data_IF_463148650098
#
_entry.id   IF_463148650098
#
_cell.length_a   1.000
_cell.length_b   1.000
_cell.length_c   1.000
_cell.angle_alpha   90.00
_cell.angle_beta   90.00
_cell.angle_gamma   90.00
#
_symmetry.space_group_name_H-M   'P 1'
#
loop_
_entity.id
_entity.type
_entity.pdbx_description
1 polymer ?
#
# COMPACT_ATOMS: atom_id res chain seq x y z
N UNK A 1 -26.88 31.36 70.46
CA UNK A 1 -26.70 29.92 68.92
C UNK A 1 -26.81 30.13 67.45
N UNK A 2 -26.04 31.05 66.80
CA UNK A 2 -26.46 31.43 65.48
C UNK A 2 -25.09 30.43 64.01
N UNK A 3 -23.82 30.29 65.40
CA UNK A 3 -22.60 30.35 64.58
C UNK A 3 -21.88 29.05 64.08
N UNK A 4 -22.64 27.82 65.21
CA UNK A 4 -22.53 26.54 65.12
C UNK A 4 -23.04 25.65 63.91
N UNK A 5 -24.02 26.29 63.38
CA UNK A 5 -24.50 26.20 62.10
C UNK A 5 -24.26 26.04 60.57
N UNK A 6 -23.68 27.13 60.76
CA UNK A 6 -22.79 27.46 59.52
C UNK A 6 -21.33 26.83 59.13
N UNK A 7 -21.02 26.72 60.35
CA UNK A 7 -19.53 25.59 60.43
C UNK A 7 -19.83 24.35 59.92
N UNK A 8 -21.16 23.91 60.59
CA UNK A 8 -21.45 22.37 59.96
C UNK A 8 -21.44 22.28 58.31
N UNK A 9 -22.38 23.80 57.85
CA UNK A 9 -22.75 23.49 56.49
C UNK A 9 -20.93 23.32 56.00
N UNK A 10 -20.26 24.28 56.31
CA UNK A 10 -19.11 24.22 55.27
C UNK A 10 -17.62 22.96 55.54
N UNK A 11 -18.07 22.64 56.83
CA UNK A 11 -17.23 21.20 56.81
C UNK A 11 -17.82 20.19 56.11
N UNK A 12 -19.32 19.95 56.30
CA UNK A 12 -19.96 19.23 55.04
C UNK A 12 -19.92 19.15 53.78
N UNK A 13 -19.70 20.61 52.93
CA UNK A 13 -19.31 20.94 51.86
C UNK A 13 -18.35 20.67 51.42
N UNK A 14 -17.02 20.81 52.03
CA UNK A 14 -15.37 20.50 51.60
C UNK A 14 -15.36 19.05 51.94
N UNK A 15 -16.11 18.62 52.88
CA UNK A 15 -16.30 16.98 52.64
C UNK A 15 -16.53 16.36 51.02
N UNK A 16 -17.38 17.14 51.13
CA UNK A 16 -17.76 16.41 50.03
C UNK A 16 -16.93 16.87 48.34
N UNK A 17 -16.23 17.61 48.54
CA UNK A 17 -15.24 18.52 47.69
C UNK A 17 -14.07 17.39 47.17
N UNK A 18 -13.86 16.39 48.63
CA UNK A 18 -12.81 15.62 48.85
C UNK A 18 -13.12 13.96 48.15
N UNK A 19 -14.79 14.27 48.30
CA UNK A 19 -14.63 12.84 47.77
C UNK A 19 -15.45 12.41 45.85
N UNK A 20 -15.32 13.29 45.20
CA UNK A 20 -14.71 13.62 43.78
C UNK A 20 -13.67 13.53 43.32
N UNK A 21 -12.70 13.57 43.92
CA UNK A 21 -10.82 13.85 43.49
C UNK A 21 -10.10 12.22 43.33
N UNK A 22 -11.13 11.39 43.50
CA UNK A 22 -10.28 10.05 43.14
C UNK A 22 -10.80 9.72 41.92
N UNK A 23 -10.13 10.57 40.87
CA UNK A 23 -9.72 10.39 39.16
C UNK A 23 -9.24 8.91 39.11
N UNK A 24 -9.52 8.01 38.71
CA UNK A 24 -8.94 6.77 38.18
C UNK A 24 -7.35 7.78 37.75
N UNK A 25 -6.56 6.86 37.81
CA UNK A 25 -5.28 7.29 37.22
C UNK A 25 -5.28 6.40 35.97
N UNK A 26 -6.53 6.93 35.11
CA UNK A 26 -6.32 5.94 33.52
C UNK A 26 -4.20 6.26 33.03
N UNK A 27 -3.77 5.11 32.84
CA UNK A 27 -2.24 4.92 32.41
C UNK A 27 -3.06 5.56 31.11
N UNK A 28 -1.76 6.60 30.77
CA UNK A 28 -1.67 6.60 29.14
C UNK A 28 -1.55 6.08 28.30
N UNK A 29 -2.95 5.75 27.47
CA UNK A 29 -2.71 4.68 26.36
C UNK A 29 -1.60 4.22 26.07
N UNK A 30 -0.94 2.87 26.22
CA UNK A 30 0.09 2.64 25.44
C UNK A 30 0.59 3.35 24.26
N UNK A 31 1.74 3.49 23.84
CA UNK A 31 1.96 3.86 22.24
C UNK A 31 1.49 2.92 21.53
N UNK A 32 0.70 2.67 20.37
CA UNK A 32 0.56 1.62 19.53
C UNK A 32 2.10 1.52 18.52
N UNK A 33 2.60 0.49 18.79
CA UNK A 33 3.47 0.15 18.00
C UNK A 33 3.62 -0.03 16.07
N UNK A 34 3.36 1.00 16.00
CA UNK A 34 3.71 1.45 14.28
C UNK A 34 4.00 -0.01 13.71
N UNK A 35 3.40 -1.14 13.36
CA UNK A 35 4.05 -1.99 12.29
C UNK A 35 4.63 -1.66 11.32
N UNK A 36 5.96 -2.38 11.24
CA UNK A 36 6.59 -1.90 9.84
C UNK A 36 6.26 -2.97 8.63
N UNK A 37 5.45 -3.07 7.63
CA UNK A 37 5.00 -3.78 6.50
C UNK A 37 6.52 -3.55 5.42
N UNK A 38 7.18 -3.40 5.67
CA UNK A 38 8.33 -3.12 4.48
C UNK A 38 9.66 -3.79 4.93
N UNK A 39 10.61 -4.23 3.90
CA UNK A 39 11.76 -4.93 4.11
C UNK A 39 12.58 -3.71 4.21
N UNK A 40 13.42 -3.94 5.70
CA UNK A 40 14.20 -2.88 5.48
C UNK A 40 15.20 -2.88 4.62
N UNK A 41 15.76 -1.88 3.94
CA UNK A 41 17.15 -1.62 3.40
C UNK A 41 18.22 -2.12 3.88
N UNK A 42 18.33 -3.50 4.39
CA UNK A 42 19.59 -3.71 4.70
C UNK A 42 20.51 -4.79 4.17
N UNK A 43 20.94 -4.26 2.70
CA UNK A 43 21.49 -5.49 1.89
C UNK A 43 20.19 -6.68 1.18
N UNK A 44 19.01 -6.93 1.73
CA UNK A 44 18.19 -7.61 1.60
C UNK A 44 18.15 -8.24 -0.33
N UNK A 45 18.14 -9.46 -0.04
CA UNK A 45 17.17 -9.52 -1.83
C UNK A 45 16.38 -10.59 -1.54
N UNK A 46 15.45 -10.10 -2.00
CA UNK A 46 13.98 -11.24 -2.12
C UNK A 46 13.68 -11.59 -3.63
N UNK A 47 13.23 -12.38 -3.15
CA UNK A 47 13.32 -13.83 -4.69
C UNK A 47 11.88 -14.14 -4.35
N UNK A 48 10.96 -14.50 -5.69
CA UNK A 48 9.98 -14.86 -6.14
C UNK A 48 9.77 -15.55 -6.85
N UNK A 49 9.04 -16.67 -6.46
CA UNK A 49 8.35 -17.74 -7.53
C UNK A 49 7.18 -16.57 -8.75
N UNK A 50 7.41 -16.65 -9.85
CA UNK A 50 6.22 -15.92 -10.20
C UNK A 50 6.15 -17.26 -11.50
N UNK A 51 4.51 -17.20 -10.92
CA UNK A 51 3.29 -18.22 -11.78
C UNK A 51 2.72 -17.09 -12.76
N UNK A 52 2.28 -17.37 -14.15
CA UNK A 52 0.94 -16.95 -14.37
C UNK A 52 -0.50 -17.98 -15.16
N UNK A 53 -1.28 -17.66 -15.54
CA UNK A 53 -2.52 -18.08 -16.03
C UNK A 53 -2.64 -17.92 -17.53
N UNK A 54 -2.96 -18.02 -18.67
CA UNK A 54 -3.43 -17.40 -19.96
C UNK A 54 -4.83 -17.72 -20.13
N UNK A 55 -5.39 -19.16 -19.58
CA UNK A 55 -6.80 -19.43 -19.92
C UNK A 55 -7.44 -20.77 -19.38
N UNK A 56 -6.68 -21.53 -19.03
CA UNK A 56 -6.95 -22.81 -18.36
C UNK A 56 -6.91 -23.03 -16.72
N UNK A 57 -7.17 -21.93 -16.18
CA UNK A 57 -7.44 -22.03 -14.85
C UNK A 57 -6.33 -22.44 -13.58
N UNK A 58 -5.35 -22.85 -14.33
CA UNK A 58 -3.71 -23.33 -13.54
C UNK A 58 -2.96 -22.60 -13.82
N UNK A 59 -2.43 -22.23 -12.97
CA UNK A 59 -0.77 -21.53 -12.58
C UNK A 59 0.21 -22.05 -12.95
N UNK A 60 1.06 -21.56 -14.06
CA UNK A 60 2.36 -22.34 -14.49
C UNK A 60 3.39 -21.28 -14.32
N UNK A 61 4.48 -21.78 -13.83
CA UNK A 61 5.74 -20.84 -13.56
C UNK A 61 5.86 -20.16 -14.70
N UNK A 62 6.36 -19.12 -14.68
CA UNK A 62 6.74 -18.24 -15.69
C UNK A 62 8.05 -17.89 -15.70
N UNK A 63 8.54 -17.18 -14.27
CA UNK A 63 10.05 -16.77 -13.79
C UNK A 63 10.38 -16.74 -12.62
N UNK A 64 11.39 -16.28 -12.45
CA UNK A 64 11.70 -15.33 -11.40
C UNK A 64 11.72 -14.28 -11.20
N UNK A 65 11.13 -13.41 -9.69
CA UNK A 65 11.77 -12.25 -9.66
C UNK A 65 12.61 -11.79 -8.38
N UNK A 66 13.70 -10.99 -9.17
CA UNK A 66 14.75 -10.49 -7.97
C UNK A 66 13.71 -9.16 -7.53
N UNK A 67 13.95 -8.68 -6.25
CA UNK A 67 13.98 -7.36 -5.80
C UNK A 67 15.09 -7.09 -4.55
N UNK A 68 15.25 -6.33 -5.69
CA UNK A 68 16.85 -5.48 -5.03
C UNK A 68 16.46 -4.00 -4.47
N UNK A 69 17.24 -3.53 -3.32
CA UNK A 69 16.80 -2.32 -2.29
C UNK A 69 18.12 -1.25 -2.63
N UNK A 70 17.92 -0.31 -3.16
CA UNK A 70 19.07 0.77 -3.45
C UNK A 70 19.48 1.68 -2.45
N UNK A 71 20.08 2.85 -2.55
CA UNK A 71 20.59 3.70 -1.64
C UNK A 71 18.83 4.80 -1.65
N UNK A 72 18.74 5.76 -0.74
CA UNK A 72 18.24 6.38 -0.72
C UNK A 72 18.15 7.61 -1.67
N UNK A 73 17.18 8.23 -2.41
CA UNK A 73 17.70 9.07 -3.34
C UNK A 73 16.28 9.95 -3.17
N UNK A 74 16.60 11.83 -3.48
CA UNK A 74 15.48 12.40 -3.19
C UNK A 74 14.78 13.00 -4.69
N UNK A 75 13.43 12.88 -4.67
CA UNK A 75 12.91 13.16 -5.90
C UNK A 75 11.63 14.21 -5.50
N UNK A 76 11.79 15.03 -6.09
CA UNK A 76 10.75 16.89 -5.65
C UNK A 76 11.25 16.97 -4.32
N UNK A 77 11.98 16.86 -3.89
CA UNK A 77 12.59 17.47 -2.32
C UNK A 77 12.18 16.28 -1.32
N UNK A 78 11.36 15.40 -1.67
CA UNK A 78 10.75 14.21 -1.16
C UNK A 78 12.16 12.83 -1.04
N UNK A 79 12.70 12.28 0.04
CA UNK A 79 13.47 10.79 0.56
C UNK A 79 12.71 9.63 0.03
N UNK A 80 13.19 8.55 -1.10
CA UNK A 80 12.63 7.54 -1.25
C UNK A 80 13.71 7.01 -1.39
N UNK A 81 13.56 5.46 -1.18
CA UNK A 81 14.27 4.51 -1.44
C UNK A 81 14.34 4.08 -3.08
N UNK A 82 15.22 3.90 -3.64
CA UNK A 82 15.72 3.31 -4.61
C UNK A 82 15.08 1.53 -4.77
N UNK A 83 13.96 0.90 -6.16
CA UNK A 83 13.62 -0.42 -5.82
C UNK A 83 14.26 -1.06 -7.03
N UNK A 84 14.64 -1.68 -7.13
CA UNK A 84 15.22 -2.37 -8.78
C UNK A 84 14.15 -3.62 -8.58
N UNK A 85 13.26 -4.15 -9.61
CA UNK A 85 12.82 -5.01 -9.79
C UNK A 85 13.26 -6.06 -10.92
N UNK A 86 13.73 -7.03 -11.00
CA UNK A 86 14.14 -8.08 -11.95
C UNK A 86 13.26 -9.35 -12.54
N UNK A 87 12.61 -9.41 -13.64
CA UNK A 87 11.99 -10.76 -13.81
C UNK A 87 12.66 -11.12 -14.80
N UNK A 88 13.44 -12.64 -14.69
CA UNK A 88 13.63 -13.27 -15.29
C UNK A 88 12.73 -14.59 -15.74
N UNK A 89 12.80 -14.45 -17.37
CA UNK A 89 11.39 -15.43 -17.70
C UNK A 89 12.55 -17.12 -17.76
N UNK A 90 11.43 -17.95 -18.03
CA UNK A 90 12.10 -19.19 -18.01
C UNK A 90 12.62 -19.65 -19.49
N UNK A 91 11.99 -18.64 -20.54
CA UNK A 91 12.34 -18.56 -21.97
C UNK A 91 13.89 -17.68 -21.98
N UNK A 92 14.55 -17.45 -21.12
CA UNK A 92 15.61 -16.60 -21.29
C UNK A 92 15.31 -15.13 -21.42
N UNK A 93 14.02 -14.49 -22.07
CA UNK A 93 13.88 -13.07 -21.61
C UNK A 93 13.98 -12.51 -20.27
N UNK A 94 14.01 -11.42 -19.86
CA UNK A 94 14.05 -10.57 -18.39
C UNK A 94 13.14 -8.83 -18.93
N UNK A 95 12.66 -8.63 -17.79
CA UNK A 95 12.20 -7.59 -17.49
C UNK A 95 12.87 -6.67 -16.22
N UNK A 96 13.14 -5.33 -16.68
CA UNK A 96 13.78 -4.46 -15.36
C UNK A 96 13.19 -3.51 -15.18
N UNK A 97 12.57 -3.34 -13.96
CA UNK A 97 11.96 -1.95 -13.16
C UNK A 97 12.52 -1.48 -12.22
N UNK A 98 12.54 -0.13 -12.18
CA UNK A 98 13.66 1.19 -11.17
C UNK A 98 11.85 1.33 -10.57
N UNK A 99 11.92 1.69 -9.57
CA UNK A 99 10.88 2.35 -9.06
C UNK A 99 11.35 2.87 -7.30
N UNK A 100 10.72 4.11 -7.24
CA UNK A 100 11.06 4.49 -5.83
C UNK A 100 9.68 4.65 -4.51
N UNK A 101 10.53 4.08 -3.62
CA UNK A 101 9.49 3.87 -2.35
C UNK A 101 9.74 4.56 -1.33
N UNK A 102 8.79 5.09 -0.22
CA UNK A 102 9.20 5.65 0.98
C UNK A 102 8.04 5.18 1.54
N UNK A 103 8.31 5.33 2.96
CA UNK A 103 7.40 4.37 3.73
C UNK A 103 7.20 5.72 5.36
N UNK A 104 6.39 5.86 5.35
CA UNK A 104 6.53 7.03 6.55
C UNK A 104 5.16 5.86 7.87
N UNK A 105 5.40 6.90 9.13
CA UNK A 105 4.49 6.24 9.82
C UNK A 105 3.09 5.93 9.65
N UNK A 106 2.60 6.52 8.56
CA UNK A 106 0.76 6.36 8.02
C UNK A 106 0.64 5.53 6.89
N UNK A 107 1.58 4.90 6.47
CA UNK A 107 1.98 4.13 4.96
C UNK A 107 3.10 4.15 3.79
N UNK A 108 2.91 3.33 2.93
CA UNK A 108 3.55 2.81 2.24
C UNK A 108 3.79 3.75 0.51
N UNK A 109 4.42 4.17 0.07
CA UNK A 109 4.10 5.20 -1.06
C UNK A 109 5.32 4.99 -2.15
N UNK A 110 4.53 4.53 -3.30
CA UNK A 110 5.09 4.59 -4.36
C UNK A 110 5.51 6.06 -5.21
N UNK A 111 6.59 6.59 -5.54
CA UNK A 111 6.30 7.18 -6.67
C UNK A 111 5.77 6.85 -8.01
N UNK A 112 5.16 8.12 -8.48
CA UNK A 112 4.53 7.46 -10.22
C UNK A 112 5.54 9.04 -10.80
N UNK A 113 6.51 8.14 -11.90
CA UNK A 113 7.07 9.41 -12.61
C UNK A 113 5.96 9.80 -13.42
N UNK A 114 5.18 10.83 -13.48
CA UNK A 114 4.78 11.75 -14.62
C UNK A 114 5.07 12.79 -15.45
N UNK A 115 6.33 13.41 -15.28
CA UNK A 115 6.78 14.22 -16.29
C UNK A 115 6.87 14.01 -17.45
N UNK A 116 7.32 13.05 -18.20
CA UNK A 116 6.56 12.36 -19.69
C UNK A 116 5.10 13.21 -19.85
N UNK A 117 4.18 12.20 -18.98
CA UNK A 117 2.84 12.61 -18.96
C UNK A 117 2.36 14.22 -19.14
N UNK A 118 2.97 14.47 -18.33
CA UNK A 118 2.45 16.29 -18.04
C UNK A 118 3.00 17.04 -19.52
N UNK A 119 4.16 16.68 -20.08
CA UNK A 119 4.53 17.79 -21.14
C UNK A 119 4.06 17.05 -22.34
N UNK A 120 3.23 16.19 -22.54
CA UNK A 120 1.64 16.00 -23.73
C UNK A 120 0.69 16.61 -23.58
N UNK A 121 0.48 17.09 -22.36
CA UNK A 121 -0.77 17.76 -21.82
C UNK A 121 -0.40 19.61 -22.20
N UNK A 122 -1.48 20.12 -23.01
CA UNK A 122 -1.30 21.30 -23.70
C UNK A 122 -1.81 22.22 -22.39
N UNK A 123 -0.91 23.21 -21.99
CA UNK A 123 -1.19 24.61 -21.29
C UNK A 123 -2.71 24.46 -20.57
N UNK A 124 -3.20 24.78 -21.85
CA UNK A 124 -4.73 25.20 -21.35
C UNK A 124 -5.44 24.08 -21.28
N UNK A 125 -5.21 22.78 -21.06
CA UNK A 125 -5.84 21.75 -20.18
C UNK A 125 -5.07 21.38 -18.88
N UNK A 126 -3.88 21.89 -18.92
CA UNK A 126 -3.14 21.88 -17.44
C UNK A 126 -3.74 21.88 -16.10
N UNK A 127 -4.91 23.06 -16.09
CA UNK A 127 -5.59 23.51 -14.74
C UNK A 127 -6.98 22.42 -14.80
N UNK A 128 -7.17 21.65 -15.61
CA UNK A 128 -7.94 20.55 -15.70
C UNK A 128 -8.02 19.82 -14.99
N UNK A 129 -6.52 18.86 -14.94
CA UNK A 129 -5.62 17.58 -14.85
C UNK A 129 -5.20 17.63 -13.30
N UNK A 130 -5.54 16.45 -13.00
CA UNK A 130 -5.16 16.32 -11.36
C UNK A 130 -4.75 14.82 -12.04
N UNK A 131 -3.45 14.57 -11.54
CA UNK A 131 -2.70 13.18 -10.76
C UNK A 131 -1.90 13.69 -9.41
N UNK A 132 -2.39 12.26 -9.05
CA UNK A 132 -1.74 11.60 -7.71
C UNK A 132 -0.27 11.59 -7.99
N UNK A 133 0.81 12.43 -7.35
CA UNK A 133 2.88 11.93 -7.62
C UNK A 133 2.82 10.37 -7.13
N UNK A 134 1.81 10.00 -6.93
CA UNK A 134 2.41 9.03 -5.62
C UNK A 134 1.11 7.59 -5.85
N UNK A 135 1.75 6.44 -5.60
CA UNK A 135 0.45 5.64 -4.99
C UNK A 135 0.53 4.85 -3.69
N UNK A 136 -0.47 5.42 -2.92
CA UNK A 136 -0.75 4.60 -1.57
C UNK A 136 -0.57 3.50 -1.31
N UNK A 137 0.08 2.24 -1.37
CA UNK A 137 -0.24 1.34 -1.62
C UNK A 137 -0.39 0.51 -0.01
N UNK A 138 0.12 1.32 1.10
CA UNK A 138 -0.32 0.88 2.58
C UNK A 138 -0.98 2.17 3.30
N UNK A 139 -2.00 1.88 3.94
CA UNK A 139 -2.47 3.04 5.09
C UNK A 139 -2.76 2.17 6.11
N UNK A 140 -2.09 3.29 7.09
CA UNK A 140 -1.89 2.54 8.55
C UNK A 140 -2.20 3.55 9.34
N UNK A 141 -2.73 3.33 10.51
CA UNK A 141 -3.15 1.70 10.57
C UNK A 141 -4.44 0.79 10.45
N UNK A 142 -3.97 -0.64 10.18
CA UNK A 142 -4.95 -1.64 10.27
C UNK A 142 -6.39 -1.67 10.96
N UNK A 143 -7.33 -1.25 10.22
CA UNK A 143 -8.36 -1.56 10.99
C UNK A 143 -9.91 -2.01 9.80
N UNK A 144 -10.62 -3.02 10.36
CA UNK A 144 -11.54 -4.17 9.63
C UNK A 144 -12.30 -2.75 9.00
N UNK A 145 -12.56 -2.94 7.91
CA UNK A 145 -13.50 -2.41 6.77
C UNK A 145 -12.62 -1.14 6.52
N UNK A 146 -10.98 -0.96 6.75
CA UNK A 146 -10.60 0.27 5.81
C UNK A 146 -10.69 0.61 4.70
N UNK A 147 -10.86 1.24 3.86
CA UNK A 147 -10.37 1.63 2.46
C UNK A 147 -9.90 2.55 2.46
N UNK A 148 -9.04 2.86 1.17
CA UNK A 148 -8.37 4.14 0.97
C UNK A 148 -8.74 4.54 -0.32
N UNK A 149 -8.05 5.90 -1.19
CA UNK A 149 -8.26 5.63 -2.52
C UNK A 149 -6.72 5.23 -2.69
N UNK A 150 -5.82 4.61 -3.26
CA UNK A 150 -4.39 4.37 -3.44
C UNK A 150 -3.84 5.21 -4.82
N UNK A 151 -5.21 5.41 -5.70
CA UNK A 151 -4.38 6.26 -6.77
C UNK A 151 -5.62 7.32 -7.11
N UNK A 152 -5.56 8.37 -7.91
CA UNK A 152 -6.71 9.22 -8.91
C UNK A 152 -5.80 10.04 -9.38
N UNK A 153 -6.36 9.99 -11.43
CA UNK A 153 -6.22 10.83 -12.05
C UNK A 153 -7.42 11.16 -12.29
N UNK A 154 -7.57 12.11 -12.41
CA UNK A 154 -8.93 13.29 -12.75
C UNK A 154 -8.92 14.51 -13.97
N UNK A 155 -9.65 14.55 -14.93
CA UNK A 155 -10.12 15.25 -15.65
C UNK A 155 -11.20 16.24 -15.40
N UNK A 156 -11.28 17.56 -15.19
CA UNK A 156 -12.44 17.86 -14.46
C UNK A 156 -12.95 17.26 -13.00
N UNK A 157 -13.92 17.03 -13.38
CA UNK A 157 -14.16 16.09 -12.21
C UNK A 157 -14.62 14.33 -12.72
N UNK A 158 -14.10 14.20 -13.83
CA UNK A 158 -14.43 12.80 -14.24
C UNK A 158 -13.28 12.07 -13.74
N UNK A 159 -12.99 11.07 -13.05
CA UNK A 159 -12.01 10.43 -12.62
C UNK A 159 -11.68 8.96 -14.63
N UNK A 160 -10.83 9.67 -14.66
CA UNK A 160 -9.89 8.82 -15.66
C UNK A 160 -9.33 7.52 -15.51
N UNK A 161 -8.29 8.02 -14.38
CA UNK A 161 -7.84 6.12 -13.85
C UNK A 161 -8.29 6.28 -11.77
N UNK A 162 -8.96 5.57 -11.26
CA UNK A 162 -9.21 5.66 -9.97
C UNK A 162 -9.08 3.99 -9.48
N UNK A 163 -7.94 4.17 -8.33
CA UNK A 163 -7.40 2.90 -7.78
C UNK A 163 -7.94 3.01 -6.39
N UNK A 164 -8.47 2.03 -6.09
CA UNK A 164 -8.73 2.02 -4.32
C UNK A 164 -8.52 1.01 -3.97
N UNK A 165 -8.38 0.56 -2.53
CA UNK A 165 -7.77 -0.27 -1.74
C UNK A 165 -8.18 -0.58 -0.78
N UNK A 166 -8.72 -1.89 -0.28
CA UNK A 166 -9.40 -2.31 0.66
C UNK A 166 -8.81 -3.67 1.24
N UNK A 167 -9.19 -3.21 2.52
CA UNK A 167 -8.23 -4.01 3.99
C UNK A 167 -8.77 -5.02 4.14
N UNK A 168 -8.20 -6.76 3.99
CA UNK A 168 -9.76 -7.87 4.10
C UNK A 168 -9.38 -8.55 5.41
N UNK A 169 -7.87 -8.00 5.92
CA UNK A 169 -8.18 -8.75 7.36
C UNK A 169 -6.64 -9.49 7.48
N UNK A 170 -6.26 -9.68 8.33
CA UNK A 170 -4.71 -10.67 8.69
C UNK A 170 -4.82 -12.33 8.20
N UNK A 171 -4.34 -12.83 7.46
CA UNK A 171 -4.19 -14.30 7.18
C UNK A 171 -2.41 -14.93 7.87
N UNK A 172 -3.20 -16.38 7.77
CA UNK A 172 -1.45 -16.84 7.84
C UNK A 172 -0.90 -17.51 6.38
N UNK A 173 0.67 -17.09 6.24
CA UNK A 173 1.24 -17.73 4.96
C UNK A 173 1.70 -18.51 5.58
N UNK A 174 1.39 -19.89 5.21
CA UNK A 174 1.93 -20.64 5.53
C UNK A 174 2.93 -21.58 4.47
N UNK A 175 3.63 -21.05 3.51
CA UNK A 175 4.86 -21.20 2.80
C UNK A 175 5.69 -20.88 3.07
N UNK A 176 6.94 -22.05 3.34
CA UNK A 176 8.42 -21.67 3.66
C UNK A 176 8.85 -20.99 2.94
N UNK A 177 9.36 -20.13 3.58
CA UNK A 177 10.43 -18.69 2.96
C UNK A 177 11.91 -19.22 3.53
N UNK A 178 12.35 -19.45 2.20
CA UNK A 178 13.73 -19.86 2.41
C UNK A 178 14.63 -18.48 2.98
N UNK A 179 15.40 -18.58 4.15
CA UNK A 179 16.40 -17.46 5.02
C UNK A 179 15.32 -16.65 5.87
N UNK A 180 14.08 -17.51 6.10
CA UNK A 180 13.16 -17.10 7.22
C UNK A 180 12.25 -17.98 8.07
N UNK A 181 12.77 -18.87 9.11
CA UNK A 181 12.16 -20.12 9.64
C UNK A 181 10.58 -19.60 10.54
N UNK A 182 9.50 -19.99 9.93
CA UNK A 182 8.52 -19.98 10.82
C UNK A 182 7.06 -19.44 9.71
N UNK A 183 5.70 -20.12 10.34
CA UNK A 183 4.77 -19.23 9.68
C UNK A 183 5.33 -18.02 9.90
N UNK A 184 4.46 -17.03 9.03
CA UNK A 184 4.56 -15.52 8.88
C UNK A 184 3.01 -15.24 9.17
N UNK A 185 2.70 -14.24 9.75
CA UNK A 185 1.16 -13.25 9.55
C UNK A 185 1.46 -12.21 8.73
N UNK A 186 0.40 -12.45 7.34
CA UNK A 186 -0.06 -11.29 6.33
C UNK A 186 -1.42 -10.25 6.25
N UNK A 187 -1.42 -9.31 5.95
CA UNK A 187 -2.39 -8.27 5.90
C UNK A 187 -2.21 -8.75 5.03
N UNK A 188 -4.06 -8.57 4.03
CA UNK A 188 -4.15 -8.98 3.47
C UNK A 188 -5.40 -7.64 2.58
N UNK A 189 -4.73 -6.82 1.29
CA UNK A 189 -5.59 -5.67 1.01
C UNK A 189 -5.83 -6.24 -0.89
N UNK A 190 -6.84 -5.79 -0.77
CA UNK A 190 -7.59 -5.89 -2.42
C UNK A 190 -7.38 -4.54 -2.92
N UNK A 191 -6.85 -4.70 -3.99
CA UNK A 191 -6.81 -3.63 -4.95
C UNK A 191 -8.16 -3.60 -6.20
N UNK A 192 -8.60 -2.37 -6.48
CA UNK A 192 -9.69 -2.31 -7.53
C UNK A 192 -8.64 -1.16 -8.40
N UNK A 193 -8.64 -1.22 -9.83
CA UNK A 193 -8.09 -0.42 -10.43
C UNK A 193 -9.19 -0.16 -11.50
N UNK A 194 -9.84 1.43 -11.95
CA UNK A 194 -10.67 1.22 -12.58
C UNK A 194 -10.25 2.56 -13.83
N UNK A 195 -10.40 2.25 -15.15
CA UNK A 195 -10.01 2.81 -16.22
C UNK A 195 -11.24 3.53 -16.58
N UNK A 196 -11.83 4.77 -17.53
CA UNK A 196 -12.63 5.22 -17.81
C UNK A 196 -12.00 6.15 -18.73
N UNK A 197 -12.43 5.60 -20.01
CA UNK A 197 -12.39 6.23 -21.19
C UNK A 197 -13.21 6.85 -22.02
N UNK A 198 -13.63 8.55 -21.88
CA UNK A 198 -14.78 8.85 -22.09
C UNK A 198 -14.03 8.84 -24.19
N UNK A 199 -15.81 8.62 -24.48
CA UNK A 199 -15.84 8.88 -25.84
C UNK A 199 -16.90 9.87 -26.21
N UNK A 200 -16.64 10.74 -26.97
CA UNK A 200 -17.56 11.94 -27.26
C UNK A 200 -18.66 11.55 -28.26
N UNK A 201 -19.76 11.60 -27.71
CA UNK A 201 -21.11 11.04 -28.45
C UNK A 201 -21.21 9.31 -28.23
N UNK A 202 -20.26 8.77 -26.95
CA UNK A 202 -21.04 7.93 -26.78
C UNK A 202 -21.22 7.43 -25.07
N UNK A 203 -21.33 6.15 -24.37
CA UNK A 203 -21.19 5.78 -23.41
C UNK A 203 -19.40 5.75 -23.07
N UNK A 204 -19.16 5.92 -21.58
CA UNK A 204 -17.73 5.73 -21.58
C UNK A 204 -17.21 4.51 -21.45
N UNK A 205 -16.58 3.77 -21.62
CA UNK A 205 -16.00 2.44 -21.61
C UNK A 205 -15.57 2.25 -20.42
N UNK A 206 -15.46 1.27 -19.47
CA UNK A 206 -15.06 1.48 -18.47
C UNK A 206 -14.38 -0.28 -17.87
N UNK A 207 -13.17 -0.33 -17.84
CA UNK A 207 -11.98 -1.42 -17.61
C UNK A 207 -11.90 -1.50 -16.17
N UNK A 208 -12.02 -2.42 -15.40
CA UNK A 208 -11.54 -2.90 -14.34
C UNK A 208 -10.31 -4.31 -14.08
N UNK A 209 -9.23 -4.11 -13.19
CA UNK A 209 -8.89 -4.46 -12.69
C UNK A 209 -8.44 -4.73 -11.40
N UNK A 210 -8.31 -5.72 -10.47
CA UNK A 210 -8.33 -6.30 -8.96
C UNK A 210 -7.04 -7.06 -9.37
N UNK A 211 -6.73 -7.12 -7.82
CA UNK A 211 -5.93 -8.19 -7.03
C UNK A 211 -5.28 -7.78 -5.79
N UNK A 212 -4.87 -9.11 -5.12
CA UNK A 212 -4.57 -8.89 -3.58
C UNK A 212 -3.01 -9.14 -3.76
N UNK A 213 -2.91 -8.21 -2.16
CA UNK A 213 -1.12 -8.25 -1.91
C UNK A 213 -0.91 -9.05 -0.68
N UNK A 214 -0.55 -9.37 -0.01
CA UNK A 214 -0.20 -9.69 1.67
C UNK A 214 1.58 -9.43 1.56
N UNK A 215 1.04 -8.53 2.39
CA UNK A 215 2.28 -7.79 3.30
C UNK A 215 2.20 -8.33 4.83
N UNK A 216 3.30 -8.64 5.16
CA UNK A 216 4.10 -9.19 6.31
C UNK A 216 5.05 -8.32 6.82
N UNK A 217 4.67 -8.06 8.28
CA UNK A 217 5.51 -7.39 9.22
C UNK A 217 7.12 -7.56 9.13
N UNK A 218 7.85 -6.59 8.71
CA UNK A 218 9.51 -6.85 8.58
C UNK A 218 9.56 -7.54 7.34
N UNK A 219 9.24 -7.71 6.48
CA UNK A 219 9.15 -8.56 5.06
C UNK A 219 8.71 -7.90 3.93
N UNK A 220 7.91 -7.42 4.10
CA UNK A 220 6.91 -6.36 3.25
C UNK A 220 5.91 -7.48 2.09
N UNK A 221 6.21 -7.35 0.68
CA UNK A 221 5.37 -8.54 0.07
C UNK A 221 5.72 -9.68 0.19
N UNK A 222 4.49 -10.55 0.69
CA UNK A 222 4.77 -12.05 0.84
C UNK A 222 4.17 -12.51 -0.16
N UNK A 223 2.85 -11.96 -1.01
CA UNK A 223 2.33 -12.90 -2.28
C UNK A 223 1.64 -11.99 -2.94
N UNK A 224 1.18 -12.04 -4.31
CA UNK A 224 0.45 -11.22 -4.81
C UNK A 224 -0.34 -11.93 -5.86
N UNK A 225 -1.43 -11.56 -5.86
CA UNK A 225 -2.53 -12.62 -6.73
C UNK A 225 -3.53 -11.69 -7.78
N UNK A 226 -3.60 -11.63 -8.74
CA UNK A 226 -4.65 -10.91 -9.67
C UNK A 226 -4.14 -10.10 -10.95
N UNK A 227 -4.38 -9.54 -11.67
CA UNK A 227 -4.01 -8.81 -12.99
C UNK A 227 -2.75 -8.11 -12.91
N UNK A 228 -2.27 -8.67 -14.21
CA UNK A 228 -0.35 -8.13 -14.18
C UNK A 228 -0.63 -6.27 -14.48
N UNK A 229 -1.26 -6.32 -15.64
CA UNK A 229 -1.70 -4.76 -15.16
C UNK A 229 -1.60 -3.88 -14.03
N UNK A 230 -2.61 -4.37 -13.28
CA UNK A 230 -2.35 -3.83 -11.86
C UNK A 230 -1.37 -3.51 -11.20
N UNK A 231 -0.20 -4.50 -11.36
CA UNK A 231 1.05 -4.87 -10.50
C UNK A 231 1.78 -3.85 -11.00
N UNK A 232 1.97 -3.94 -12.57
CA UNK A 232 3.05 -3.37 -13.24
C UNK A 232 2.47 -1.62 -12.70
N UNK A 233 1.20 -1.13 -13.02
CA UNK A 233 0.74 0.57 -12.43
C UNK A 233 0.74 0.19 -10.85
N UNK A 234 0.90 -0.12 -9.96
CA UNK A 234 0.70 -0.16 -8.61
C UNK A 234 2.69 -0.19 -7.99
N UNK A 235 3.32 -0.70 -9.13
CA UNK A 235 4.80 -0.28 -8.93
C UNK A 235 5.08 1.10 -8.95
N UNK A 236 4.31 1.41 -9.57
CA UNK A 236 4.90 3.11 -10.55
C UNK A 236 6.15 2.92 -11.00
N UNK A 237 5.77 1.37 -12.15
CA UNK A 237 6.80 0.81 -13.32
C UNK A 237 6.04 2.17 -14.72
N UNK A 238 7.03 1.59 -15.91
CA UNK A 238 6.23 1.57 -17.04
C UNK A 238 5.21 0.66 -17.54
N UNK A 239 4.32 0.88 -17.93
CA UNK A 239 2.88 0.33 -18.17
C UNK A 239 2.92 -0.11 -19.15
N UNK A 240 3.24 -1.47 -19.63
CA UNK A 240 2.80 -2.42 -20.96
C UNK A 240 1.27 -2.49 -20.79
N UNK A 241 1.01 -1.58 -22.33
CA UNK A 241 -0.30 -1.66 -22.61
C UNK A 241 -0.76 -3.26 -23.80
N UNK A 242 0.21 -3.63 -23.81
CA UNK A 242 0.37 -5.06 -24.82
C UNK A 242 -0.20 -6.17 -24.26
N UNK A 243 -0.21 -6.22 -22.91
CA UNK A 243 -0.34 -7.54 -22.31
C UNK A 243 -1.26 -7.63 -21.18
N UNK A 244 -2.67 -6.89 -21.07
CA UNK A 244 -3.70 -6.14 -20.11
C UNK A 244 -4.44 -7.49 -19.52
N UNK A 245 -4.00 -8.73 -20.03
CA UNK A 245 -5.02 -9.67 -19.48
C UNK A 245 -4.39 -10.97 -18.93
N UNK A 246 -3.36 -10.64 -18.69
CA UNK A 246 -3.00 -12.12 -17.98
C UNK A 246 -3.27 -11.90 -16.22
N UNK A 247 -3.72 -13.10 -15.53
CA UNK A 247 -3.39 -13.16 -14.48
C UNK A 247 -2.20 -13.66 -14.04
N UNK A 248 -1.15 -12.97 -12.54
CA UNK A 248 -0.37 -13.30 -12.22
C UNK A 248 0.03 -13.73 -10.70
N UNK A 249 0.76 -14.54 -10.22
CA UNK A 249 0.72 -14.73 -9.07
C UNK A 249 2.17 -15.09 -8.50
N UNK A 250 2.82 -13.90 -7.43
CA UNK A 250 4.41 -14.01 -6.88
C UNK A 250 3.95 -14.70 -5.81
N UNK A 251 5.26 -15.28 -5.53
CA UNK A 251 5.01 -15.57 -3.90
C UNK A 251 6.90 -15.57 -3.55
N UNK A 252 6.79 -15.03 -2.54
CA UNK A 252 8.18 -14.86 -1.44
C UNK A 252 8.69 -16.13 -1.58
N UNK A 253 9.82 -16.71 -2.06
CA UNK A 253 10.59 -17.74 -2.14
C UNK A 253 11.80 -17.66 -1.11
N UNK A 254 12.66 -16.89 -1.24
CA UNK A 254 14.05 -16.96 -0.16
C UNK A 254 14.19 -15.01 -0.16
N UNK A 255 14.88 -15.28 0.80
CA UNK A 255 15.75 -13.86 1.17
C UNK A 255 17.00 -13.89 1.67
N UNK A 256 17.85 -13.52 0.95
CA UNK A 256 19.40 -13.56 1.04
C UNK A 256 19.60 -12.22 1.85
N UNK A 257 20.38 -12.09 2.45
CA UNK A 257 20.72 -11.08 3.62
C UNK A 257 22.52 -10.97 3.80
#
# INVERSE_FOLDING_TARGET
MKFGKNLILFTLLLSMLFLTSCKESIDPPKPEVIKNYFTLPNNAVNKYLVDSVSTGNEYFPIGIKTVLWGPEVVTAGTPYYAQIEQLDYADGGGTLQRMKVRKTERGLYYYLDTTGFSALIPDTAKPFIQIDREITAISLPFFAGQSWSAFKFNVVIIPIINCTANYLGSVTYDQTIQGHPGTVTAERIKYTLSITIPTPGQPAVNIQYTGEVWYAENLGVVKKEGDYFLFQFLGGSEVDLLMPNYHVRERLNEIIK
#
